data_IF_702494353078
#
_entry.id   IF_702494353078
#
_cell.length_a   1.000
_cell.length_b   1.000
_cell.length_c   1.000
_cell.angle_alpha   90.00
_cell.angle_beta   90.00
_cell.angle_gamma   90.00
#
_symmetry.space_group_name_H-M   'P 1'
#
loop_
_entity.id
_entity.type
_entity.pdbx_description
1 polymer ?
#
# COMPACT_ATOMS: atom_id res chain seq x y z
N UNK A 1 -11.85 12.43 41.83
CA UNK A 1 -11.57 11.47 41.83
C UNK A 1 -11.28 10.93 41.34
N UNK A 2 -10.14 11.56 40.13
CA UNK A 2 -9.38 10.92 39.08
C UNK A 2 -9.72 10.17 38.17
N UNK A 3 -9.69 11.09 36.79
CA UNK A 3 -9.50 10.92 35.32
C UNK A 3 -8.32 9.27 35.35
N UNK A 4 -8.60 8.12 35.65
CA UNK A 4 -7.70 7.38 35.06
C UNK A 4 -7.63 7.27 33.85
N UNK A 5 -7.29 8.03 32.88
CA UNK A 5 -6.84 8.10 31.31
C UNK A 5 -6.35 6.90 30.87
N UNK A 6 -7.64 6.84 29.77
CA UNK A 6 -7.13 5.49 28.59
C UNK A 6 -6.04 5.46 27.99
N UNK A 7 -4.83 5.31 28.84
CA UNK A 7 -3.65 5.60 28.16
C UNK A 7 -2.67 4.76 28.09
N UNK A 8 -3.66 3.07 27.92
CA UNK A 8 -2.31 1.96 27.74
C UNK A 8 -2.73 1.50 26.54
N UNK A 9 -3.96 1.50 26.17
CA UNK A 9 -4.68 0.51 24.78
C UNK A 9 -3.98 1.29 22.89
N UNK A 10 -3.78 2.25 23.20
CA UNK A 10 -2.95 2.78 22.13
C UNK A 10 -2.03 2.89 21.79
N UNK A 11 -0.46 2.46 22.53
CA UNK A 11 0.44 2.03 21.87
C UNK A 11 0.36 0.45 21.44
N UNK A 12 -0.49 -0.40 21.76
CA UNK A 12 -0.61 -1.74 21.32
C UNK A 12 -1.73 -1.63 20.09
N UNK A 13 -2.42 -0.55 19.57
CA UNK A 13 -3.19 -0.38 18.38
C UNK A 13 -2.48 -0.15 18.00
N UNK A 14 -1.48 0.76 17.73
CA UNK A 14 -0.70 1.66 16.66
C UNK A 14 0.61 0.56 16.74
N UNK A 15 1.09 -0.36 17.42
CA UNK A 15 1.86 -1.48 16.79
C UNK A 15 1.66 -2.62 16.59
N UNK A 16 0.24 -2.86 16.80
CA UNK A 16 -0.82 -3.74 15.93
C UNK A 16 -0.68 -3.42 14.38
N UNK A 17 -0.98 -1.98 13.83
CA UNK A 17 -1.33 -1.25 12.87
C UNK A 17 -0.32 -1.13 11.88
N UNK A 18 0.93 -0.69 12.75
CA UNK A 18 2.13 -0.52 12.11
C UNK A 18 2.92 -1.86 11.59
N UNK A 19 2.94 -2.95 12.66
CA UNK A 19 2.72 -4.44 12.29
C UNK A 19 2.49 -4.95 11.23
N UNK A 20 1.07 -5.00 11.32
CA UNK A 20 0.00 -5.40 9.74
C UNK A 20 0.60 -4.43 9.08
N UNK A 21 0.79 -3.05 8.69
CA UNK A 21 1.24 -2.28 7.48
C UNK A 21 2.38 -2.85 7.06
N UNK A 22 3.11 -2.26 7.58
CA UNK A 22 4.71 -3.21 7.32
C UNK A 22 5.00 -4.73 6.55
N UNK A 23 3.96 -5.63 7.19
CA UNK A 23 4.14 -6.81 6.50
C UNK A 23 3.27 -6.97 5.30
N UNK A 24 2.28 -5.99 5.44
CA UNK A 24 1.14 -5.26 3.79
C UNK A 24 2.46 -4.74 2.85
N UNK A 25 2.87 -3.76 3.37
CA UNK A 25 3.82 -3.16 2.77
C UNK A 25 5.52 -3.75 2.08
N UNK A 26 5.61 -4.68 2.92
CA UNK A 26 6.73 -5.86 2.74
C UNK A 26 6.29 -6.69 1.25
N UNK A 27 5.15 -6.90 1.60
CA UNK A 27 4.51 -7.85 0.66
C UNK A 27 4.23 -7.32 -0.46
N UNK A 28 4.21 -6.56 -0.59
CA UNK A 28 4.08 -5.62 -2.44
C UNK A 28 5.37 -4.89 -2.63
N UNK A 29 5.80 -4.76 -2.10
CA UNK A 29 7.76 -4.32 -2.62
C UNK A 29 8.50 -5.92 -2.87
N UNK A 30 8.11 -6.95 -2.44
CA UNK A 30 8.49 -8.21 -3.17
C UNK A 30 7.79 -8.62 -4.55
N UNK A 31 6.52 -8.00 -4.79
CA UNK A 31 6.18 -8.71 -5.98
C UNK A 31 6.45 -7.37 -6.79
N UNK A 32 6.24 -6.08 -6.51
CA UNK A 32 7.45 -5.24 -7.56
C UNK A 32 8.45 -5.76 -7.90
N UNK A 33 9.45 -5.92 -6.82
CA UNK A 33 10.91 -6.75 -7.46
C UNK A 33 10.62 -7.50 -7.91
N UNK A 34 9.89 -8.78 -8.38
CA UNK A 34 9.42 -9.84 -8.64
C UNK A 34 9.47 -9.09 -10.31
N UNK A 35 8.08 -8.49 -10.44
CA UNK A 35 7.53 -7.91 -11.57
C UNK A 35 8.64 -6.93 -12.27
N UNK A 36 9.56 -6.56 -11.59
CA UNK A 36 10.73 -5.44 -12.31
C UNK A 36 11.82 -6.42 -12.83
N UNK A 37 12.35 -7.76 -12.07
CA UNK A 37 13.03 -8.43 -12.64
C UNK A 37 13.03 -9.17 -13.69
N UNK A 38 11.33 -10.12 -13.62
CA UNK A 38 10.64 -10.34 -15.02
C UNK A 38 11.10 -9.68 -15.85
N UNK A 39 10.72 -8.53 -15.54
CA UNK A 39 10.42 -7.89 -16.88
C UNK A 39 11.44 -7.48 -17.45
N UNK A 40 12.76 -7.17 -16.74
CA UNK A 40 14.47 -6.75 -17.13
C UNK A 40 14.54 -8.29 -18.29
N UNK A 41 14.83 -9.43 -17.70
CA UNK A 41 14.72 -10.58 -17.72
C UNK A 41 14.38 -11.06 -19.54
N UNK A 42 13.06 -10.90 -19.47
CA UNK A 42 11.94 -11.41 -20.33
C UNK A 42 12.34 -9.99 -21.41
N UNK A 43 12.59 -8.68 -21.57
CA UNK A 43 12.53 -7.89 -22.49
C UNK A 43 13.70 -7.03 -23.15
N UNK A 44 14.87 -7.09 -21.67
CA UNK A 44 16.34 -6.78 -22.00
C UNK A 44 16.21 -5.15 -22.40
N UNK A 45 14.94 -4.69 -22.21
CA UNK A 45 14.49 -2.98 -23.00
C UNK A 45 14.34 -2.23 -22.06
N UNK A 46 15.30 -1.31 -22.22
CA UNK A 46 15.28 0.10 -21.19
C UNK A 46 13.78 0.89 -21.30
N UNK A 47 13.35 0.76 -22.95
CA UNK A 47 11.86 1.41 -23.42
C UNK A 47 10.64 1.02 -21.89
N UNK A 48 10.47 -0.40 -21.62
CA UNK A 48 9.62 -1.38 -21.23
C UNK A 48 9.76 -1.15 -19.57
N UNK A 49 11.11 -1.46 -19.53
CA UNK A 49 11.46 -1.01 -17.53
C UNK A 49 10.83 0.95 -17.18
N UNK A 50 11.13 1.64 -18.44
CA UNK A 50 10.87 3.05 -18.31
C UNK A 50 8.73 3.15 -17.95
N UNK A 51 8.54 2.58 -18.95
CA UNK A 51 6.83 2.30 -19.38
C UNK A 51 6.50 1.90 -17.92
N UNK A 52 7.41 0.57 -17.30
CA UNK A 52 6.90 0.07 -16.33
C UNK A 52 6.43 0.89 -15.22
N UNK A 53 7.59 1.77 -14.94
CA UNK A 53 7.93 2.62 -13.84
C UNK A 53 6.90 3.94 -13.90
N UNK A 54 6.41 4.42 -15.06
CA UNK A 54 5.51 5.34 -15.39
C UNK A 54 4.19 4.68 -14.99
N UNK A 55 3.95 3.44 -15.18
CA UNK A 55 2.36 2.72 -15.06
C UNK A 55 2.57 2.67 -13.73
N UNK A 56 3.95 2.46 -12.85
CA UNK A 56 3.45 2.08 -11.31
C UNK A 56 3.52 3.49 -10.49
N UNK A 57 3.91 4.70 -11.21
CA UNK A 57 4.21 5.91 -9.96
C UNK A 57 2.86 6.72 -10.98
N UNK A 58 1.94 6.68 -12.26
CA UNK A 58 1.38 7.86 -12.93
C UNK A 58 -0.11 7.42 -12.05
N UNK A 59 -0.55 6.68 -12.00
CA UNK A 59 -1.51 6.41 -11.13
C UNK A 59 -1.81 6.85 -9.50
N UNK A 60 -0.75 6.69 -9.01
CA UNK A 60 -0.60 7.50 -7.66
C UNK A 60 -0.56 8.58 -7.61
N UNK A 61 0.60 9.43 -8.21
CA UNK A 61 0.59 10.36 -8.56
C UNK A 61 -1.28 11.18 -8.99
N UNK A 62 -2.22 10.73 -9.96
CA UNK A 62 -2.80 11.48 -9.64
C UNK A 62 -3.66 11.11 -8.37
N UNK A 63 -4.28 9.67 -8.16
CA UNK A 63 -4.65 9.83 -6.90
C UNK A 63 -4.03 10.19 -5.61
N UNK A 64 -2.95 11.03 -5.43
CA UNK A 64 -2.75 11.64 -4.23
C UNK A 64 -3.28 12.66 -3.91
N UNK A 65 -3.06 13.73 -4.56
CA UNK A 65 -4.36 15.09 -4.09
C UNK A 65 -5.59 14.85 -3.49
N UNK A 66 -6.03 13.18 -4.11
CA UNK A 66 -7.60 13.39 -3.48
C UNK A 66 -7.43 12.37 -2.59
N UNK A 67 -6.40 11.65 -2.12
CA UNK A 67 -6.76 10.49 -1.23
C UNK A 67 -6.19 11.12 0.43
N UNK A 68 -6.22 12.44 0.66
CA UNK A 68 -6.40 13.09 1.96
C UNK A 68 -8.04 13.47 1.45
N UNK A 69 -8.27 13.91 0.78
CA UNK A 69 -9.82 14.35 1.24
C UNK A 69 -10.63 13.10 1.65
N UNK A 70 -10.06 11.83 0.96
CA UNK A 70 -10.86 10.84 1.13
C UNK A 70 -10.91 10.61 2.44
N UNK A 71 -9.57 10.32 2.86
CA UNK A 71 -8.84 10.31 4.71
C UNK A 71 -9.85 10.88 5.56
N UNK A 72 -10.01 12.53 4.82
CA UNK A 72 -11.07 13.20 6.18
C UNK A 72 -12.31 12.87 5.94
N UNK A 73 -12.76 12.90 4.75
CA UNK A 73 -14.30 12.57 4.47
C UNK A 73 -15.01 10.85 5.10
N UNK A 74 -14.09 10.20 5.20
CA UNK A 74 -14.73 8.80 5.03
C UNK A 74 -14.10 8.07 6.35
N UNK A 75 -14.58 6.56 6.48
CA UNK A 75 -14.28 6.10 7.74
C UNK A 75 -12.62 5.13 7.55
N UNK A 76 -11.42 6.50 7.77
CA UNK A 76 -9.95 5.61 7.60
C UNK A 76 -9.65 4.45 7.41
N UNK A 77 -10.83 3.38 9.24
CA UNK A 77 -10.65 2.07 8.44
C UNK A 77 -10.90 1.23 7.42
N UNK A 78 -12.14 1.50 7.23
CA UNK A 78 -12.82 0.83 5.68
C UNK A 78 -12.01 1.11 4.57
N UNK A 79 -11.54 2.53 4.48
CA UNK A 79 -10.20 2.94 3.47
C UNK A 79 -9.09 1.95 3.22
N UNK A 80 -8.28 2.07 4.58
CA UNK A 80 -7.34 1.03 4.29
C UNK A 80 -7.99 -0.62 4.06
N UNK A 81 -8.57 -1.18 4.24
CA UNK A 81 -8.87 -2.28 4.47
C UNK A 81 -9.63 -2.30 2.60
N UNK A 82 -10.12 -1.39 1.96
CA UNK A 82 -10.78 -1.55 0.80
C UNK A 82 -9.52 -1.99 -0.18
N UNK A 83 -8.23 -0.38 0.22
CA UNK A 83 -7.13 -0.43 -0.75
C UNK A 83 -6.29 -1.83 -0.28
N UNK A 84 -6.03 -2.09 0.78
CA UNK A 84 -5.37 -3.09 0.43
C UNK A 84 -6.00 -4.55 -0.16
N UNK A 85 -6.98 -4.55 0.10
CA UNK A 85 -8.20 -5.82 -0.20
C UNK A 85 -7.61 -5.89 -1.96
N UNK A 86 -7.88 -4.84 -2.90
CA UNK A 86 -7.83 -4.41 -3.94
C UNK A 86 -5.91 -4.45 -4.51
N UNK A 87 -5.48 -4.23 -3.80
CA UNK A 87 -3.89 -4.71 -3.86
C UNK A 87 -3.96 -6.24 -3.71
N UNK A 88 -4.40 -6.79 -3.37
CA UNK A 88 -4.15 -8.23 -2.69
C UNK A 88 -4.97 -9.23 -3.69
N UNK A 89 -5.83 -8.74 -3.99
CA UNK A 89 -6.87 -9.10 -5.81
C UNK A 89 -6.14 -9.00 -6.36
N UNK A 90 -5.42 -7.73 -6.78
CA UNK A 90 -4.88 -7.79 -8.36
C UNK A 90 -3.50 -8.50 -7.94
N UNK A 91 -2.83 -8.96 -7.13
CA UNK A 91 -1.65 -9.44 -7.02
C UNK A 91 -2.04 -11.05 -6.55
N UNK A 92 -3.09 -11.47 -6.39
CA UNK A 92 -4.06 -12.67 -6.65
C UNK A 92 -4.73 -12.97 -8.77
N UNK A 93 -4.59 -12.00 -8.92
CA UNK A 93 -4.49 -12.30 -10.58
C UNK A 93 -3.91 -12.14 -11.23
N UNK A 94 -2.67 -11.46 -11.16
CA UNK A 94 -1.24 -11.44 -11.21
C UNK A 94 -0.92 -13.22 -11.76
N UNK A 95 -1.08 -13.69 -10.46
CA UNK A 95 -0.92 -15.21 -9.90
C UNK A 95 -1.19 -16.24 -10.37
#
# INVERSE_FOLDING_TARGET
>A
MIKQIKYEKWQRQTALFLGSQTISLFGSSLVQYAIFWYLTLETQSGVIMTLSTIFGFLPTFFISPFAGVWADRYNRKRLIVLSDGIIALSTLVLV
#
